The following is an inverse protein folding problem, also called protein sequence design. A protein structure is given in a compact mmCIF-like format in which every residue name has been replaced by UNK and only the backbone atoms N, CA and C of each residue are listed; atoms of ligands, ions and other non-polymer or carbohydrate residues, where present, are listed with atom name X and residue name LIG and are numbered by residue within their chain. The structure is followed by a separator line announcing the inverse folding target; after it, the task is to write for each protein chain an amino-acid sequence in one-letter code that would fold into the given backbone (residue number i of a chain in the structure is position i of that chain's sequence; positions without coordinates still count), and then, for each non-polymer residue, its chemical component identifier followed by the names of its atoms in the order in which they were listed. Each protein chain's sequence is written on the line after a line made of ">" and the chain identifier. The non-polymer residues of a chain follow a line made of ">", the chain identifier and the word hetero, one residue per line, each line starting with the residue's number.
data_IF_440146549427
#
_entry.id   IF_440146549427
#
_cell.length_a   1.000
_cell.length_b   1.000
_cell.length_c   1.000
_cell.angle_alpha   90.00
_cell.angle_beta   90.00
_cell.angle_gamma   90.00
#
_symmetry.space_group_name_H-M   'P 1'
#
loop_
_entity.id
_entity.type
_entity.pdbx_description
1 polymer ?
#
# COMPACT_ATOMS: atom_id res chain seq x y z
N UNK A 1 -10.89 -9.59 0.39
CA UNK A 1 -10.86 -9.51 1.71
C UNK A 1 -9.93 -10.78 2.59
N UNK A 2 -9.78 -11.94 2.03
CA UNK A 2 -8.81 -12.57 2.27
C UNK A 2 -7.35 -11.85 2.40
N UNK A 3 -6.78 -11.38 1.48
CA UNK A 3 -5.92 -10.42 1.48
C UNK A 3 -5.60 -9.46 2.13
N UNK A 4 -6.92 -8.41 2.14
CA UNK A 4 -6.55 -7.49 3.83
C UNK A 4 -6.69 -7.81 4.70
N UNK A 5 -7.27 -9.15 5.25
CA UNK A 5 -7.14 -9.92 6.35
C UNK A 5 -5.42 -10.52 6.61
N UNK A 6 -4.79 -10.79 5.65
CA UNK A 6 -3.41 -11.19 6.18
C UNK A 6 -2.71 -9.93 5.86
N UNK A 7 -2.55 -8.81 5.50
CA UNK A 7 -1.91 -7.73 5.44
C UNK A 7 -1.91 -7.04 6.85
N UNK A 8 -3.46 -6.74 7.39
CA UNK A 8 -3.82 -6.01 8.36
C UNK A 8 -3.11 -7.35 9.71
N UNK A 9 -2.89 -8.62 9.46
CA UNK A 9 -2.48 -9.54 10.37
C UNK A 9 -0.95 -9.48 10.37
N UNK A 10 -0.48 -9.21 9.48
CA UNK A 10 1.29 -9.03 9.28
C UNK A 10 1.20 -7.47 9.50
N UNK A 11 0.92 -6.37 9.53
CA UNK A 11 1.15 -5.23 10.13
C UNK A 11 0.76 -5.09 11.54
N UNK A 12 -0.11 -6.29 12.10
CA UNK A 12 -0.24 -6.41 13.47
C UNK A 12 1.34 -6.97 14.08
N UNK A 13 1.93 -7.74 13.43
CA UNK A 13 2.83 -8.64 13.72
C UNK A 13 4.53 -7.45 14.13
N UNK A 14 4.06 -6.78 13.09
CA UNK A 14 5.59 -5.39 12.62
C UNK A 14 5.15 -4.27 13.22
N UNK A 15 4.35 -4.27 14.25
CA UNK A 15 3.52 -2.86 14.72
C UNK A 15 4.20 -2.92 15.82
N UNK A 16 4.33 -3.88 16.89
CA UNK A 16 5.47 -4.06 18.01
C UNK A 16 7.14 -3.76 17.91
N UNK A 17 7.20 -2.99 16.52
CA UNK A 17 8.54 -2.07 16.34
C UNK A 17 8.58 -0.70 16.47
N UNK A 18 7.42 -0.07 16.62
CA UNK A 18 6.90 1.24 16.53
C UNK A 18 6.57 1.47 18.21
N UNK A 19 6.31 3.01 18.26
CA UNK A 19 5.73 3.68 19.10
C UNK A 19 4.30 3.25 18.60
N UNK A 20 3.58 3.51 20.12
CA UNK A 20 2.02 2.58 20.25
C UNK A 20 1.01 3.44 19.44
N UNK A 21 1.69 4.68 19.07
CA UNK A 21 0.39 5.76 17.69
C UNK A 21 0.95 5.09 16.44
N UNK A 22 2.02 5.10 16.27
CA UNK A 22 2.34 4.29 14.80
C UNK A 22 2.45 3.16 14.70
N UNK A 23 2.28 2.05 15.25
CA UNK A 23 1.51 0.85 15.29
C UNK A 23 0.57 0.87 15.25
N UNK A 24 -0.32 1.84 16.16
CA UNK A 24 -1.62 1.39 15.82
C UNK A 24 -2.34 2.25 14.24
N UNK A 25 -1.46 3.18 13.68
CA UNK A 25 -1.68 3.89 12.25
C UNK A 25 -1.42 2.90 11.03
N UNK A 26 -0.28 1.76 11.77
CA UNK A 26 0.04 1.10 10.46
C UNK A 26 -1.07 -0.18 10.67
N UNK A 27 -1.33 -0.86 11.44
CA UNK A 27 -2.23 -1.34 11.77
C UNK A 27 -3.77 -1.54 10.82
N UNK A 28 -4.37 0.18 11.04
CA UNK A 28 -5.30 0.67 10.15
C UNK A 28 -4.99 0.78 8.64
N UNK A 29 -4.20 1.56 8.26
CA UNK A 29 -3.55 1.34 6.98
C UNK A 29 -3.29 0.12 6.54
N UNK A 30 -3.01 -1.27 7.33
CA UNK A 30 -3.38 -2.44 6.56
C UNK A 30 -4.24 -2.71 6.18
N UNK A 31 -5.61 -2.77 6.74
CA UNK A 31 -6.72 -3.13 6.66
C UNK A 31 -7.65 -2.17 5.79
N UNK A 32 -7.04 -1.26 5.64
CA UNK A 32 -7.65 0.07 4.95
C UNK A 32 -6.88 0.64 3.31
N UNK A 33 -5.91 0.15 3.06
CA UNK A 33 -5.11 0.79 2.13
C UNK A 33 -5.71 0.47 0.79
N UNK A 34 -6.29 -1.17 0.42
CA UNK A 34 -7.50 -1.33 -0.61
C UNK A 34 -9.01 -0.89 -0.61
N UNK A 35 -9.00 0.30 0.22
CA UNK A 35 -10.70 0.32 0.98
C UNK A 35 -10.98 1.44 -0.66
N UNK A 36 -10.13 1.50 -1.54
CA UNK A 36 -10.38 3.05 -2.60
C UNK A 36 -11.22 1.93 -3.84
N UNK A 37 -11.20 0.62 -3.93
CA UNK A 37 -12.08 -0.42 -4.65
C UNK A 37 -13.06 -0.17 -4.18
N UNK A 38 -13.84 -0.18 -3.31
CA UNK A 38 -14.99 -0.07 -2.99
C UNK A 38 -15.89 1.00 -4.06
N UNK A 39 -16.84 0.55 -4.03
CA UNK A 39 -17.73 0.89 -5.21
C UNK A 39 -18.70 2.18 -4.82
N UNK A 40 -18.41 2.48 -3.05
CA UNK A 40 -18.66 3.62 -1.98
C UNK A 40 -17.78 4.29 -2.30
N UNK A 41 -16.44 4.72 -2.54
CA UNK A 41 -15.71 4.66 -2.07
C UNK A 41 -14.72 5.42 -3.08
N UNK A 42 -14.70 4.86 -4.27
CA UNK A 42 -14.00 5.28 -5.89
C UNK A 42 -15.29 6.30 -6.59
N UNK A 43 -14.34 6.94 -6.56
CA UNK A 43 -14.35 8.29 -7.35
C UNK A 43 -13.67 8.84 -8.69
N UNK A 44 -12.50 8.85 -8.55
CA UNK A 44 -11.02 9.06 -9.89
C UNK A 44 -11.07 7.57 -10.09
N UNK A 45 -11.30 6.48 -9.75
CA UNK A 45 -10.59 4.78 -10.18
C UNK A 45 -9.17 4.95 -9.82
N UNK A 46 -8.45 5.70 -9.17
CA UNK A 46 -7.27 5.67 -8.95
C UNK A 46 -7.55 5.28 -7.14
N UNK A 47 -7.62 3.97 -6.81
CA UNK A 47 -7.64 3.31 -5.05
C UNK A 47 -6.88 4.48 -4.49
N UNK A 48 -5.49 4.04 -4.30
CA UNK A 48 -4.87 4.86 -3.00
C UNK A 48 -5.11 6.07 -2.35
N UNK A 49 -5.71 7.10 -4.09
CA UNK A 49 -6.51 8.36 -3.67
C UNK A 49 -7.67 8.71 -3.05
N UNK A 50 -8.48 7.35 -3.93
CA UNK A 50 -10.20 7.30 -3.54
C UNK A 50 -9.85 6.71 -1.92
N UNK A 51 -9.28 5.89 -1.57
CA UNK A 51 -9.03 5.37 -0.60
C UNK A 51 -8.55 6.60 0.55
N UNK A 52 -7.55 7.09 0.50
CA UNK A 52 -7.22 8.16 1.22
C UNK A 52 -8.20 9.05 1.48
N UNK A 53 -8.47 9.66 0.53
CA UNK A 53 -9.38 10.79 0.66
C UNK A 53 -10.52 10.32 1.76
N UNK A 54 -11.22 9.02 1.56
CA UNK A 54 -12.10 8.44 2.11
C UNK A 54 -11.70 8.22 3.65
N UNK A 55 -11.14 7.96 3.89
CA UNK A 55 -9.76 8.01 5.35
C UNK A 55 -9.93 9.04 5.85
N UNK A 56 -9.47 9.74 5.01
CA UNK A 56 -9.22 11.09 5.67
C UNK A 56 -9.99 12.20 6.40
N UNK A 57 -11.49 12.03 5.55
CA UNK A 57 -12.83 11.97 6.02
C UNK A 57 -14.04 11.19 6.83
N UNK A 58 -13.47 9.79 6.99
CA UNK A 58 -14.05 9.46 7.99
C UNK A 58 -12.94 9.43 9.29
N UNK A 59 -12.23 9.99 9.64
CA UNK A 59 -11.33 10.60 10.79
C UNK A 59 -10.53 9.21 11.36
N UNK A 60 -9.80 8.69 10.54
CA UNK A 60 -8.60 7.87 10.89
C UNK A 60 -7.12 8.51 10.99
N UNK A 61 -7.05 9.95 11.04
CA UNK A 61 -6.17 10.96 11.27
C UNK A 61 -5.00 10.53 9.93
N UNK A 62 -3.99 11.67 9.49
CA UNK A 62 -3.31 11.88 8.71
C UNK A 62 -2.32 11.18 8.51
N UNK A 63 -1.76 10.64 9.13
CA UNK A 63 -0.83 9.44 9.05
C UNK A 63 -1.41 8.16 8.32
N UNK A 64 -2.58 7.74 8.75
CA UNK A 64 -3.28 6.19 8.00
C UNK A 64 -3.54 7.02 6.49
N UNK A 65 -4.38 8.27 6.43
CA UNK A 65 -4.45 8.76 4.60
C UNK A 65 -3.16 9.10 4.67
N UNK A 66 -2.24 9.46 4.80
CA UNK A 66 -0.79 9.40 3.78
C UNK A 66 -0.22 7.70 3.45
N UNK A 67 -0.62 6.74 4.56
CA UNK A 67 -0.01 5.79 4.37
C UNK A 67 -0.74 4.95 3.13
N UNK A 68 -2.29 5.16 3.52
CA UNK A 68 -3.55 4.61 2.28
C UNK A 68 -2.89 5.19 0.87
N UNK A 69 -2.57 6.65 0.97
CA UNK A 69 -2.29 7.81 -0.25
C UNK A 69 -1.17 6.85 -1.47
N UNK A 70 0.06 6.71 -0.22
CA UNK A 70 1.20 6.04 -0.98
C UNK A 70 1.93 4.76 -1.49
N UNK A 71 0.84 3.91 -0.43
CA UNK A 71 1.40 2.72 -0.57
C UNK A 71 1.75 1.78 -1.60
N UNK A 72 2.42 0.81 -1.38
CA UNK A 72 2.90 0.07 -2.42
C UNK A 72 3.26 1.23 -4.02
N UNK A 73 3.75 1.92 -3.54
CA UNK A 73 4.20 2.96 -5.21
C UNK A 73 3.22 3.57 -5.61
N UNK A 74 2.29 4.04 -5.11
CA UNK A 74 1.09 4.32 -5.62
C UNK A 74 1.72 5.72 -6.38
N UNK A 75 2.93 6.63 -6.53
CA UNK A 75 3.35 7.67 -6.92
C UNK A 75 3.57 7.33 -7.97
N UNK A 76 4.09 6.29 -8.36
CA UNK A 76 4.38 6.21 -9.82
C UNK A 76 2.87 5.73 -10.47
N UNK A 77 2.23 4.89 -9.98
CA UNK A 77 1.10 4.50 -10.81
C UNK A 77 0.18 5.93 -11.51
N UNK A 78 0.63 7.34 -10.04
CA UNK A 78 -0.11 8.09 -10.23
C UNK A 78 0.52 9.32 -10.99
N UNK A 79 2.05 9.24 -11.16
CA UNK A 79 2.55 9.95 -12.44
C UNK A 79 2.11 9.13 -13.99
N UNK A 80 2.30 7.81 -13.92
CA UNK A 80 1.31 7.45 -15.21
C UNK A 80 -0.19 7.47 -15.68
N UNK A 81 -0.28 7.79 -14.75
CA UNK A 81 -2.10 8.23 -14.90
C UNK A 81 -2.37 9.61 -15.04
N UNK A 82 -0.96 10.42 -14.87
CA UNK A 82 -1.15 12.02 -14.66
C UNK A 82 -1.96 12.33 -14.06
N UNK A 83 -2.18 11.91 -12.93
CA UNK A 83 -2.54 12.74 -11.87
C UNK A 83 -2.08 13.25 -10.57
N UNK A 84 -2.21 14.54 -10.37
CA UNK A 84 -1.83 15.15 -8.81
C UNK A 84 -1.91 15.08 -7.55
N UNK A 85 -3.40 14.20 -7.47
CA UNK A 85 -4.32 14.34 -6.38
C UNK A 85 -3.31 13.96 -4.99
N UNK A 86 -2.07 13.00 -5.11
CA UNK A 86 -1.64 12.51 -4.16
C UNK A 86 -0.70 13.96 -3.45
N UNK A 87 -0.55 14.67 -4.45
CA UNK A 87 0.35 16.22 -3.38
C UNK A 87 -0.67 16.68 -2.22
N UNK A 88 -2.09 16.48 -2.39
CA UNK A 88 -2.53 16.40 -1.08
C UNK A 88 -2.43 16.14 0.03
N UNK A 89 -1.34 15.18 0.53
CA UNK A 89 -1.37 14.25 1.31
C UNK A 89 0.42 14.60 1.54
N UNK A 90 0.72 14.95 3.07
CA UNK A 90 1.95 14.83 3.17
C UNK A 90 2.43 13.46 3.03
N UNK A 91 4.22 13.17 2.58
CA UNK A 91 4.76 11.80 2.58
C UNK A 91 4.55 11.41 3.99
N UNK A 92 4.62 9.59 4.45
CA UNK A 92 4.83 9.24 5.53
C UNK A 92 6.02 9.02 5.94
N UNK A 93 6.73 8.61 6.91
CA UNK A 93 7.48 8.56 7.47
C UNK A 93 8.27 6.54 6.45
N UNK A 94 9.12 7.03 6.33
CA UNK A 94 9.76 6.03 5.32
C UNK A 94 9.37 4.71 5.77
N UNK A 95 10.07 4.64 6.81
CA UNK A 95 10.02 3.18 7.75
C UNK A 95 8.61 2.10 8.17
N UNK A 96 7.94 3.48 8.09
CA UNK A 96 6.00 2.88 8.06
C UNK A 96 5.45 2.71 6.70
N UNK A 97 5.64 3.59 5.96
CA UNK A 97 5.35 2.90 4.54
C UNK A 97 6.32 1.83 3.81
N UNK A 98 7.58 1.77 4.31
CA UNK A 98 8.52 0.61 3.69
C UNK A 98 7.52 -0.76 4.51
N UNK A 99 6.73 -1.03 6.11
CA UNK A 99 6.69 -1.84 6.62
C UNK A 99 4.83 -2.35 5.89
N UNK A 100 4.08 -1.05 5.73
CA UNK A 100 2.92 -1.39 4.81
C UNK A 100 3.24 -1.86 3.71
N UNK A 101 4.41 -1.77 2.83
CA UNK A 101 4.85 -1.88 1.46
C UNK A 101 5.08 -3.19 1.73
N UNK A 102 5.67 -4.24 2.57
CA UNK A 102 6.29 -5.10 2.85
C UNK A 102 4.69 -6.02 3.51
N UNK A 103 3.98 -5.74 3.98
CA UNK A 103 2.96 -5.98 4.59
C UNK A 103 1.96 -6.48 3.52
N UNK A 104 1.85 -5.97 1.95
CA UNK A 104 1.25 -5.96 0.89
C UNK A 104 1.91 -7.06 0.23
N UNK A 105 3.11 -7.02 -0.07
CA UNK A 105 4.03 -7.78 -0.65
C UNK A 105 4.55 -8.91 -0.19
N UNK A 106 3.97 -9.41 0.55
CA UNK A 106 4.33 -10.40 1.40
C UNK A 106 2.88 -11.07 1.67
N UNK A 107 2.24 -10.55 1.40
CA UNK A 107 0.37 -11.39 1.21
C UNK A 107 0.05 -11.57 -0.14
N UNK A 108 -0.44 -13.03 -0.02
CA UNK A 108 -1.14 -13.28 -1.53
C UNK A 108 -2.56 -12.87 -1.39
N UNK A 109 -3.15 -12.97 -2.53
CA UNK A 109 -4.65 -12.43 -2.85
C UNK A 109 -5.74 -13.15 -1.80
N UNK A 110 -5.09 -14.59 -1.29
CA UNK A 110 -5.97 -16.00 -0.39
C UNK A 110 -5.33 -15.22 0.78
N UNK A 111 -4.65 -14.31 1.33
CA UNK A 111 -4.07 -13.15 2.32
C UNK A 111 -2.91 -14.52 2.73
N UNK A 112 -2.61 -15.75 1.95
CA UNK A 112 -1.46 -16.79 2.82
C UNK A 112 -0.23 -15.85 2.88
N UNK A 113 1.15 -16.00 3.04
CA UNK A 113 2.28 -15.47 2.99
C UNK A 113 2.64 -16.04 1.90
N UNK A 114 3.58 -14.96 1.17
CA UNK A 114 3.73 -15.33 -0.67
C UNK A 114 5.47 -14.19 -0.59
N UNK A 115 5.90 -14.75 -1.94
CA UNK A 115 7.48 -14.27 -1.78
C UNK A 115 7.06 -12.96 -2.64
N UNK A 116 7.62 -12.40 -2.29
CA UNK A 116 7.66 -10.18 -2.85
C UNK A 116 7.52 -11.06 -4.41
N UNK A 117 8.88 -11.15 -5.34
CA UNK A 117 8.81 -11.57 -6.08
C UNK A 117 7.68 -12.18 -7.22
N UNK A 118 7.07 -13.14 -6.40
CA UNK A 118 5.68 -13.86 -6.92
C UNK A 118 4.65 -13.15 -6.85
N UNK A 119 4.63 -12.19 -5.88
CA UNK A 119 3.60 -11.31 -5.30
C UNK A 119 3.44 -10.13 -6.81
N UNK A 120 4.76 -9.45 -7.28
CA UNK A 120 4.81 -8.90 -8.16
C UNK A 120 4.27 -9.23 -9.37
N UNK A 121 5.14 -10.35 -9.73
CA UNK A 121 4.32 -11.55 -10.95
C UNK A 121 3.05 -11.81 -11.07
N UNK A 122 2.58 -11.66 -10.10
CA UNK A 122 0.97 -11.98 -10.07
C UNK A 122 0.29 -10.80 -10.28
N UNK A 123 0.75 -9.55 -10.06
CA UNK A 123 0.33 -7.92 -10.05
C UNK A 123 0.27 -8.20 -11.50
N UNK A 124 1.67 -8.18 -12.33
CA UNK A 124 2.12 -7.71 -14.03
C UNK A 124 1.01 -8.64 -14.36
N UNK A 125 0.79 -10.00 -14.15
CA UNK A 125 -0.34 -11.18 -14.76
C UNK A 125 -1.34 -10.81 -15.24
N UNK A 126 -2.06 -9.53 -14.32
CA UNK A 126 -3.17 -9.59 -14.19
C UNK A 126 -3.31 -8.00 -15.45
N UNK A 127 -2.46 -7.41 -15.59
CA UNK A 127 -2.53 -6.26 -16.35
C UNK A 127 -1.85 -6.25 -17.77
N UNK A 128 -2.30 -5.67 -18.95
CA UNK A 128 -1.32 -5.78 -19.97
C UNK A 128 -0.62 -4.55 -19.97
N UNK A 129 0.60 -4.39 -20.75
CA UNK A 129 1.68 -3.95 -20.60
C UNK A 129 1.27 -2.36 -21.10
N UNK A 130 0.61 -2.00 -21.96
CA UNK A 130 -0.15 -1.01 -21.54
C UNK A 130 -0.61 0.03 -20.40
N UNK A 131 -0.96 -0.51 -19.69
CA UNK A 131 -1.60 -0.48 -18.06
C UNK A 131 -0.86 0.39 -17.33
N UNK A 132 -1.37 1.26 -16.90
CA UNK A 132 -0.66 2.43 -15.79
C UNK A 132 -0.25 1.70 -14.22
N UNK A 133 -1.02 0.21 -14.00
CA UNK A 133 -0.74 -0.58 -12.88
C UNK A 133 0.66 -1.00 -13.47
N UNK A 134 0.75 -1.70 -14.87
CA UNK A 134 1.97 -2.80 -15.32
C UNK A 134 3.01 -1.80 -15.26
N UNK A 135 3.23 -0.41 -15.91
CA UNK A 135 4.43 0.58 -16.30
C UNK A 135 4.91 0.99 -14.99
N UNK A 136 4.00 1.04 -14.13
CA UNK A 136 3.99 1.63 -12.48
C UNK A 136 5.01 0.30 -11.83
N UNK A 137 4.61 -0.78 -11.47
CA UNK A 137 5.25 -2.13 -10.76
C UNK A 137 6.26 -2.32 -11.84
N UNK A 138 6.34 -2.23 -12.73
CA UNK A 138 7.48 -2.53 -13.79
C UNK A 138 8.64 -1.57 -13.57
N UNK A 139 8.43 -0.36 -13.19
CA UNK A 139 9.18 0.50 -13.35
C UNK A 139 10.00 0.75 -11.99
N UNK A 140 8.99 0.60 -10.86
CA UNK A 140 9.19 0.48 -9.56
C UNK A 140 9.77 -0.94 -8.91
N UNK A 141 9.87 -1.86 -9.57
CA UNK A 141 9.83 -3.19 -9.13
C UNK A 141 11.35 -3.43 -8.17
N UNK A 142 12.19 -2.97 -8.67
CA UNK A 142 13.39 -2.44 -7.87
C UNK A 142 13.10 -1.88 -6.58
N UNK A 143 12.84 -1.04 -6.35
CA UNK A 143 12.50 0.03 -5.03
C UNK A 143 11.62 -0.86 -3.88
N UNK A 144 10.34 -1.36 -4.89
CA UNK A 144 9.69 -1.97 -4.15
C UNK A 144 10.29 -3.37 -3.65
N UNK A 145 11.19 -4.10 -4.03
CA UNK A 145 11.83 -5.00 -3.31
C UNK A 145 12.98 -4.31 -2.84
N UNK A 146 13.68 -3.19 -2.77
CA UNK A 146 14.67 -2.69 -1.49
C UNK A 146 13.57 -2.10 -0.72
N UNK A 147 12.44 -2.03 -0.45
CA UNK A 147 11.53 -1.54 0.97
C UNK A 147 11.40 -2.71 1.99
N UNK A 148 11.19 -3.69 0.94
CA UNK A 148 10.55 -5.17 1.45
C UNK A 148 12.32 -6.05 2.08
N UNK A 149 13.44 -5.47 1.58
CA UNK A 149 14.61 -5.61 2.11
C UNK A 149 14.80 -4.81 3.76
N UNK A 150 14.27 -3.71 3.24
CA UNK A 150 14.97 -2.33 4.26
C UNK A 150 14.11 -3.13 5.61
N UNK A 151 12.79 -3.77 5.46
CA UNK A 151 12.13 -4.28 6.29
C UNK A 151 12.62 -5.57 6.88
N UNK A 152 13.28 -6.44 6.27
CA UNK A 152 13.63 -7.50 6.87
C UNK A 152 15.31 -7.75 7.83
N UNK A 153 15.78 -6.31 7.22
CA UNK A 153 17.14 -6.12 7.94
C UNK A 153 16.81 -5.91 9.66
N UNK A 154 15.57 -5.44 10.28
CA UNK A 154 15.38 -4.80 11.45
C UNK A 154 14.43 -6.43 11.84
N UNK A 155 14.02 -7.06 11.27
CA UNK A 155 12.85 -8.37 11.75
C UNK A 155 14.32 -9.24 12.59
#
# INVERSE_FOLDING_TARGET
>A
MAHVRGVATTAERLSRRFDAQTADCLVAAGWLHDIGYAPSVRRTGFHPLDGAEFVRSAGFGELVASLVAFHTGAHAEAAERGLSGLSAFSDPPSNVLDALTFCDLTTGPDGAPISPRDRLRDVLARYGSEDPVHRAVDAGRDELLAAVRRVRDWL
#
